data_IF_653925908617
#
_entry.id   IF_653925908617
#
_cell.length_a   1.000
_cell.length_b   1.000
_cell.length_c   1.000
_cell.angle_alpha   90.00
_cell.angle_beta   90.00
_cell.angle_gamma   90.00
#
_symmetry.space_group_name_H-M   'P 1'
#
loop_
_entity.id
_entity.type
_entity.pdbx_description
1 polymer ?
#
# COMPACT_ATOMS: atom_id res chain seq x y z
N UNK A 1 -4.70 -36.01 9.27
CA UNK A 1 -3.84 -34.90 9.96
C UNK A 1 -4.33 -33.70 9.84
N UNK A 2 -5.21 -32.76 10.47
CA UNK A 2 -5.01 -31.21 10.26
C UNK A 2 -4.34 -30.22 10.54
N UNK A 3 -3.70 -29.67 9.23
CA UNK A 3 -2.25 -28.54 9.19
C UNK A 3 -3.26 -27.75 10.55
N UNK A 4 -2.61 -27.99 11.40
CA UNK A 4 -2.59 -26.45 12.57
C UNK A 4 -2.13 -25.43 11.62
N UNK A 5 -3.10 -24.15 11.58
CA UNK A 5 -2.69 -22.74 10.78
C UNK A 5 -1.55 -22.55 12.11
N UNK A 6 -0.64 -22.40 10.76
CA UNK A 6 1.03 -21.63 11.43
C UNK A 6 0.72 -20.36 11.96
N UNK A 7 0.89 -20.52 13.66
CA UNK A 7 1.02 -18.91 13.83
C UNK A 7 1.62 -18.30 13.21
N UNK A 8 1.52 -16.99 12.27
CA UNK A 8 2.18 -16.05 12.09
C UNK A 8 2.77 -14.70 12.96
N UNK A 9 4.21 -14.89 13.38
CA UNK A 9 4.56 -14.10 14.19
C UNK A 9 4.34 -12.80 13.64
N UNK A 10 4.17 -11.69 14.89
CA UNK A 10 4.48 -10.03 14.16
C UNK A 10 5.64 -9.96 13.51
N UNK A 11 5.24 -9.90 12.71
CA UNK A 11 6.70 -9.23 11.56
C UNK A 11 7.54 -7.84 12.52
N UNK A 12 6.69 -6.36 13.04
CA UNK A 12 7.39 -5.64 14.14
C UNK A 12 8.32 -5.79 15.01
N UNK A 13 7.81 -7.02 15.80
CA UNK A 13 8.47 -7.45 17.02
C UNK A 13 9.89 -8.34 16.65
N UNK A 14 9.74 -9.30 14.96
CA UNK A 14 10.99 -10.01 14.18
C UNK A 14 11.86 -9.12 14.03
N UNK A 15 11.48 -7.83 13.51
CA UNK A 15 11.95 -6.51 13.04
C UNK A 15 12.80 -5.84 14.26
N UNK A 16 12.72 -6.44 15.16
CA UNK A 16 13.73 -5.85 16.75
C UNK A 16 14.61 -7.04 17.05
N UNK A 17 14.38 -7.80 16.90
CA UNK A 17 14.91 -9.17 16.64
C UNK A 17 16.49 -8.96 15.84
N UNK A 18 18.18 -9.19 16.31
CA UNK A 18 19.28 -8.81 15.81
C UNK A 18 19.32 -10.09 14.83
N UNK A 19 18.41 -10.48 13.74
CA UNK A 19 18.64 -11.39 12.69
C UNK A 19 20.22 -11.05 12.09
N UNK A 20 20.34 -12.53 11.70
CA UNK A 20 21.58 -11.99 10.85
C UNK A 20 21.08 -12.46 9.28
N UNK A 21 19.74 -12.95 8.88
CA UNK A 21 19.09 -13.23 7.83
C UNK A 21 17.61 -13.30 8.13
N UNK A 22 16.48 -12.99 6.88
CA UNK A 22 15.33 -12.88 6.78
C UNK A 22 14.74 -14.58 7.21
N UNK A 23 13.72 -15.09 8.12
CA UNK A 23 13.30 -16.11 8.25
C UNK A 23 13.21 -16.79 6.87
N UNK A 24 13.01 -18.22 6.65
CA UNK A 24 12.82 -18.98 5.62
C UNK A 24 11.37 -18.60 4.88
N UNK A 25 10.35 -18.71 5.76
CA UNK A 25 8.98 -18.38 5.66
C UNK A 25 8.83 -17.09 4.76
N UNK A 26 9.64 -16.21 4.83
CA UNK A 26 9.45 -14.76 4.28
C UNK A 26 10.54 -14.43 3.08
N UNK A 27 10.87 -15.67 2.62
CA UNK A 27 12.05 -15.73 1.48
C UNK A 27 11.40 -15.85 0.18
N UNK A 28 10.74 -15.45 -0.53
CA UNK A 28 10.43 -15.14 -1.98
C UNK A 28 11.41 -16.85 -2.87
N UNK A 29 10.56 -17.83 -3.56
CA UNK A 29 11.03 -18.44 -4.92
C UNK A 29 11.38 -17.91 -5.53
N UNK A 30 12.44 -18.21 -6.40
CA UNK A 30 13.30 -17.67 -7.39
C UNK A 30 12.67 -16.93 -8.73
N UNK A 31 11.53 -17.47 -8.76
CA UNK A 31 10.62 -16.87 -9.36
C UNK A 31 9.08 -16.33 -8.88
N UNK A 32 9.51 -16.01 -7.95
CA UNK A 32 8.30 -15.21 -7.31
C UNK A 32 9.51 -13.75 -7.11
N UNK A 33 10.50 -13.59 -6.59
CA UNK A 33 11.16 -12.74 -6.40
C UNK A 33 11.37 -11.57 -7.81
N UNK A 34 11.14 -10.46 -7.45
CA UNK A 34 11.01 -9.13 -8.11
C UNK A 34 12.60 -9.47 -8.91
N UNK A 35 12.18 -9.45 -10.84
CA UNK A 35 13.34 -8.90 -11.30
C UNK A 35 13.46 -7.44 -10.70
N UNK A 36 15.21 -7.70 -10.64
CA UNK A 36 15.37 -6.62 -10.18
C UNK A 36 15.48 -5.21 -11.46
N UNK A 37 14.86 -4.53 -10.67
CA UNK A 37 14.12 -3.41 -11.97
C UNK A 37 15.30 -2.49 -12.12
N UNK A 38 16.33 -2.75 -13.15
CA UNK A 38 17.43 -2.36 -13.49
C UNK A 38 17.15 -0.82 -13.70
N UNK A 39 17.60 0.37 -12.83
CA UNK A 39 17.21 1.84 -12.47
C UNK A 39 18.07 2.53 -13.81
N UNK A 40 18.29 1.79 -14.61
CA UNK A 40 18.08 2.11 -16.01
C UNK A 40 16.77 2.22 -16.54
N UNK A 41 15.43 1.75 -16.61
CA UNK A 41 14.45 2.11 -16.89
C UNK A 41 13.30 3.41 -16.07
N UNK A 42 13.73 4.25 -16.84
CA UNK A 42 12.42 5.58 -16.33
C UNK A 42 11.08 4.95 -15.68
N UNK A 43 10.89 4.73 -14.50
CA UNK A 43 9.74 4.79 -14.21
C UNK A 43 8.65 5.26 -15.26
N UNK A 44 7.70 4.18 -15.27
CA UNK A 44 7.02 4.63 -16.54
C UNK A 44 6.05 5.80 -15.60
N UNK A 45 5.61 6.41 -15.97
CA UNK A 45 4.93 7.84 -14.66
C UNK A 45 3.16 7.12 -14.21
N UNK A 46 2.79 6.71 -13.50
CA UNK A 46 1.32 6.26 -13.20
C UNK A 46 1.05 7.31 -13.19
N UNK A 47 -0.75 7.48 -14.21
CA UNK A 47 -1.02 7.98 -14.60
C UNK A 47 -1.86 8.61 -13.30
N UNK A 48 -2.13 10.08 -13.19
CA UNK A 48 -3.02 11.45 -12.33
C UNK A 48 -3.83 11.98 -13.04
N UNK A 49 -5.11 11.76 -12.10
CA UNK A 49 -6.36 11.63 -12.36
C UNK A 49 -6.40 13.15 -10.93
N UNK A 50 -7.54 14.44 -12.02
CA UNK A 50 -7.56 15.31 -11.07
C UNK A 50 -9.13 15.51 -10.80
N UNK A 51 -8.87 14.83 -9.58
CA UNK A 51 -10.78 15.00 -9.36
C UNK A 51 -11.56 16.62 -9.70
N UNK A 52 -11.22 17.71 -9.67
CA UNK A 52 -11.59 18.64 -9.34
C UNK A 52 -11.70 19.05 -10.99
N UNK A 53 -10.60 18.51 -11.78
CA UNK A 53 -11.23 18.85 -13.39
C UNK A 53 -12.15 18.15 -14.10
N UNK A 54 -12.19 16.63 -13.43
CA UNK A 54 -13.52 15.63 -13.76
C UNK A 54 -14.80 16.33 -13.14
N UNK A 55 -15.08 16.78 -12.35
CA UNK A 55 -16.38 17.85 -11.67
C UNK A 55 -16.04 18.79 -12.01
N UNK A 56 -15.58 19.60 -12.82
CA UNK A 56 -15.33 21.05 -13.53
C UNK A 56 -16.45 20.72 -15.00
N UNK A 57 -16.81 21.76 -15.49
CA UNK A 57 -17.53 21.87 -16.80
C UNK A 57 -16.75 21.72 -18.04
N UNK A 58 -15.44 22.60 -17.98
CA UNK A 58 -14.50 22.81 -18.75
C UNK A 58 -13.56 21.87 -19.19
N UNK A 59 -12.86 20.81 -18.53
CA UNK A 59 -11.72 20.08 -18.19
C UNK A 59 -12.83 18.14 -18.14
N UNK A 60 -14.53 18.17 -17.73
CA UNK A 60 -14.38 17.26 -17.40
C UNK A 60 -14.43 15.96 -18.43
N UNK A 61 -14.89 16.62 -20.01
CA UNK A 61 -14.75 15.64 -20.95
C UNK A 61 -13.08 15.05 -21.00
N UNK A 62 -11.88 15.92 -21.13
CA UNK A 62 -10.67 15.38 -21.14
C UNK A 62 -9.97 14.11 -19.82
N UNK A 63 -10.80 15.31 -18.33
CA UNK A 63 -10.20 14.35 -17.61
C UNK A 63 -10.53 12.71 -17.24
N UNK A 64 -11.97 12.51 -17.92
CA UNK A 64 -12.82 11.54 -18.06
C UNK A 64 -12.15 10.17 -19.10
N UNK A 65 -11.16 10.77 -20.33
CA UNK A 65 -10.98 9.97 -21.38
C UNK A 65 -9.73 9.82 -20.40
N UNK A 66 -9.28 10.22 -19.78
CA UNK A 66 -7.95 10.08 -19.18
C UNK A 66 -8.04 9.02 -18.12
N UNK A 67 -8.92 9.14 -17.26
CA UNK A 67 -9.43 8.05 -16.16
C UNK A 67 -10.27 6.93 -16.70
N UNK A 68 -10.79 6.80 -17.81
CA UNK A 68 -11.05 5.86 -18.59
C UNK A 68 -9.81 5.25 -19.46
N UNK A 69 -9.05 5.75 -19.70
CA UNK A 69 -7.71 5.15 -20.19
C UNK A 69 -6.52 4.59 -19.22
N UNK A 70 -6.95 4.82 -17.91
CA UNK A 70 -5.77 4.55 -16.76
C UNK A 70 -6.58 3.25 -16.11
N UNK A 71 -7.99 3.39 -16.13
CA UNK A 71 -8.41 2.19 -15.78
C UNK A 71 -8.57 1.10 -16.99
N UNK A 72 -8.51 1.03 -18.08
CA UNK A 72 -8.12 0.14 -19.06
C UNK A 72 -6.67 -0.01 -19.51
N UNK A 73 -5.89 0.31 -19.30
CA UNK A 73 -4.48 0.24 -19.28
C UNK A 73 -3.57 -0.20 -18.03
N UNK A 74 -3.91 0.91 -17.12
CA UNK A 74 -3.22 0.35 -16.35
C UNK A 74 -3.66 -0.07 -15.15
N UNK A 75 -5.10 -0.41 -15.16
CA UNK A 75 -5.78 -0.49 -13.25
C UNK A 75 -5.28 -0.17 -12.34
N UNK A 76 -4.81 1.32 -12.33
CA UNK A 76 -3.81 1.67 -11.21
C UNK A 76 -3.70 3.23 -11.60
N UNK A 77 -3.96 4.14 -10.68
CA UNK A 77 -4.02 5.85 -11.31
C UNK A 77 -3.41 6.76 -9.44
N UNK A 78 -3.29 7.48 -9.90
CA UNK A 78 -3.44 8.65 -8.53
C UNK A 78 -4.28 9.61 -8.38
N UNK A 79 -5.09 10.17 -7.84
CA UNK A 79 -5.77 11.06 -7.83
C UNK A 79 -5.60 12.19 -6.56
N UNK A 80 -5.67 13.13 -7.73
CA UNK A 80 -5.20 14.35 -6.70
C UNK A 80 -6.59 15.48 -6.24
N UNK A 81 -6.45 16.51 -5.79
CA UNK A 81 -7.68 17.20 -5.67
C UNK A 81 -8.65 16.67 -5.18
N UNK A 82 -8.78 15.54 -4.85
CA UNK A 82 -9.57 14.78 -4.17
C UNK A 82 -10.68 15.38 -3.42
N UNK A 83 -10.85 16.56 -2.67
CA UNK A 83 -11.61 17.12 -1.75
C UNK A 83 -11.22 16.67 -0.34
N UNK A 84 -10.24 15.88 0.07
CA UNK A 84 -10.33 14.94 1.46
C UNK A 84 -9.47 16.31 2.03
N UNK A 85 -10.01 16.41 3.61
CA UNK A 85 -9.04 17.64 3.95
C UNK A 85 -7.73 17.11 4.49
N UNK A 86 -6.52 17.92 3.98
CA UNK A 86 -4.92 17.02 4.80
C UNK A 86 -4.99 16.90 6.46
N UNK A 87 -5.53 18.03 6.83
CA UNK A 87 -5.38 17.45 8.44
C UNK A 87 -5.91 16.09 8.42
N UNK A 88 -7.35 16.29 8.25
CA UNK A 88 -7.77 14.54 8.43
C UNK A 88 -7.13 13.66 7.80
N UNK A 89 -6.54 13.51 6.51
CA UNK A 89 -5.68 12.86 6.35
C UNK A 89 -4.49 12.49 7.15
N UNK A 90 -3.73 13.45 7.86
CA UNK A 90 -2.54 13.22 8.92
C UNK A 90 -3.33 13.04 10.07
N UNK A 91 -4.30 13.28 10.52
CA UNK A 91 -4.95 12.80 11.84
C UNK A 91 -4.85 10.81 11.64
N UNK A 92 -5.31 10.61 10.20
CA UNK A 92 -5.33 8.94 10.33
C UNK A 92 -3.86 8.36 10.12
N UNK A 93 -3.14 9.40 9.38
CA UNK A 93 -1.63 8.38 9.40
C UNK A 93 -0.87 8.42 10.93
N UNK A 94 -1.39 9.83 11.57
CA UNK A 94 -1.34 9.28 13.08
C UNK A 94 -1.56 8.61 13.80
N UNK A 95 -2.92 8.12 13.69
CA UNK A 95 -3.88 7.78 14.44
C UNK A 95 -3.64 5.58 14.23
N UNK A 96 -2.95 5.39 12.61
CA UNK A 96 -2.60 4.19 12.56
C UNK A 96 -0.89 3.72 12.80
N UNK A 97 0.05 5.41 13.21
CA UNK A 97 1.09 5.24 13.38
C UNK A 97 0.99 4.81 14.86
N UNK A 98 0.30 5.44 16.05
CA UNK A 98 0.45 5.26 17.38
C UNK A 98 -0.54 4.01 17.86
N UNK A 99 -1.45 3.25 16.95
CA UNK A 99 -1.69 1.83 17.48
C UNK A 99 -0.36 0.99 16.86
N UNK A 100 0.18 1.06 15.52
CA UNK A 100 1.32 0.30 15.62
C UNK A 100 2.63 0.34 16.63
N UNK A 101 2.71 1.61 17.41
CA UNK A 101 3.51 1.95 18.33
C UNK A 101 2.99 1.06 19.69
N UNK A 102 1.62 0.87 19.93
CA UNK A 102 1.22 0.28 20.88
C UNK A 102 2.34 -1.22 21.41
N UNK A 103 2.44 -1.82 22.51
CA UNK A 103 2.54 -2.78 22.79
C UNK A 103 2.31 -3.97 21.55
N UNK A 104 2.62 -5.06 21.77
CA UNK A 104 1.66 -5.95 20.83
C UNK A 104 0.77 -6.73 21.71
N UNK A 105 0.71 -6.76 23.44
CA UNK A 105 -0.31 -7.56 23.70
C UNK A 105 -1.53 -6.23 23.65
N UNK A 106 -1.68 -5.14 23.60
CA UNK A 106 -2.50 -4.02 23.40
C UNK A 106 -2.82 -4.33 21.76
N UNK A 107 -2.03 -4.34 21.00
CA UNK A 107 -2.79 -5.20 19.31
C UNK A 107 -3.20 -6.35 19.23
N UNK A 108 -2.89 -7.44 20.21
CA UNK A 108 -3.39 -8.47 20.14
C UNK A 108 -4.84 -8.71 20.85
N UNK A 109 -5.28 -7.83 21.16
CA UNK A 109 -6.71 -7.75 21.86
C UNK A 109 -8.04 -7.77 21.04
N UNK A 110 -7.08 -7.22 19.64
CA UNK A 110 -8.11 -7.37 17.99
C UNK A 110 -7.70 -8.26 17.06
N UNK A 111 -6.69 -9.25 17.81
CA UNK A 111 -7.21 -10.30 16.74
C UNK A 111 -7.88 -11.24 16.57
N UNK A 112 -8.49 -11.98 15.25
CA UNK A 112 -9.71 -12.53 15.23
C UNK A 112 -9.69 -14.34 15.66
N UNK A 113 -10.64 -14.67 16.41
CA UNK A 113 -10.69 -15.41 17.22
C UNK A 113 -10.73 -16.86 16.60
#
# INVERSE_FOLDING_TARGET
MEATPLAVPFVQELAKEKLTRVPERYVRLHNERPALYNSSTTPLPLPIIDLSKLLSKDHKVPELERLHQACKEWGFFQLINHGVNTSLLEDVKRGVQEFFHLPKEEKKKFEQR
#
